data_IF_253437384505
#
_entry.id   IF_253437384505
#
_cell.length_a   1.000
_cell.length_b   1.000
_cell.length_c   1.000
_cell.angle_alpha   90.00
_cell.angle_beta   90.00
_cell.angle_gamma   90.00
#
_symmetry.space_group_name_H-M   'P 1'
#
loop_
_entity.id
_entity.type
_entity.pdbx_description
1 polymer ?
#
# COMPACT_ATOMS: atom_id res chain seq x y z
N UNK A 1 -3.97 -15.72 -1.67
CA UNK A 1 -3.56 -14.49 -2.84
C UNK A 1 -4.42 -14.22 -3.77
N UNK A 2 -5.72 -14.66 -4.16
CA UNK A 2 -6.69 -14.06 -5.20
C UNK A 2 -7.47 -12.66 -3.92
N UNK A 3 -7.74 -13.44 -3.29
CA UNK A 3 -8.58 -12.84 -2.24
C UNK A 3 -7.78 -11.23 -1.73
N UNK A 4 -6.29 -11.22 -1.29
CA UNK A 4 -5.20 -10.20 -1.27
C UNK A 4 -5.26 -9.43 -2.70
N UNK A 5 -5.19 -9.61 -3.72
CA UNK A 5 -5.30 -9.14 -5.08
C UNK A 5 -6.57 -8.08 -5.32
N UNK A 6 -7.69 -8.54 -5.05
CA UNK A 6 -9.23 -7.94 -4.58
C UNK A 6 -9.26 -7.02 -3.97
N UNK A 7 -8.57 -7.32 -2.57
CA UNK A 7 -8.69 -6.15 -1.72
C UNK A 7 -7.47 -5.24 -1.68
N UNK A 8 -6.09 -5.41 -2.72
CA UNK A 8 -5.32 -4.45 -3.48
C UNK A 8 -5.87 -3.72 -4.20
N UNK A 9 -6.55 -3.84 -5.29
CA UNK A 9 -7.97 -3.49 -6.53
C UNK A 9 -8.39 -2.48 -5.66
N UNK A 10 -9.06 -2.62 -4.25
CA UNK A 10 -9.98 -1.90 -3.37
C UNK A 10 -9.18 -0.65 -3.44
N UNK A 11 -8.54 -0.72 -2.05
CA UNK A 11 -7.07 0.04 -2.09
C UNK A 11 -6.46 0.83 -2.60
N UNK A 12 -6.30 0.23 -4.10
CA UNK A 12 -5.78 1.32 -5.00
C UNK A 12 -7.08 2.25 -5.28
N UNK A 13 -7.87 1.78 -5.39
CA UNK A 13 -9.07 2.83 -5.98
C UNK A 13 -9.64 3.74 -4.74
N UNK A 14 -9.35 3.12 -2.97
CA UNK A 14 -9.15 4.29 -2.17
C UNK A 14 -8.22 5.56 -2.18
N UNK A 15 -6.94 5.27 -2.64
CA UNK A 15 -5.98 6.03 -3.11
C UNK A 15 -5.89 7.10 -4.17
N UNK A 16 -6.45 6.32 -5.28
CA UNK A 16 -6.54 7.06 -6.37
C UNK A 16 -8.10 8.53 -6.39
N UNK A 17 -9.18 8.05 -5.66
CA UNK A 17 -10.08 8.67 -4.79
C UNK A 17 -9.22 9.96 -4.08
N UNK A 18 -8.16 9.32 -3.15
CA UNK A 18 -7.75 10.73 -2.16
C UNK A 18 -6.86 11.70 -3.06
N UNK A 19 -5.76 10.91 -3.89
CA UNK A 19 -4.81 11.42 -4.77
C UNK A 19 -5.18 12.16 -5.51
N UNK A 20 -6.34 12.13 -6.20
CA UNK A 20 -6.99 12.86 -7.12
C UNK A 20 -7.67 14.17 -6.25
N UNK A 21 -8.00 14.28 -5.46
CA UNK A 21 -8.02 15.43 -4.88
C UNK A 21 -7.21 16.81 -5.40
N UNK A 22 -7.77 18.14 -5.80
CA UNK A 22 -7.24 19.43 -5.77
C UNK A 22 -7.30 19.82 -4.67
N UNK A 23 -6.70 20.30 -3.29
CA UNK A 23 -5.39 19.43 -3.10
C UNK A 23 -5.55 18.27 -2.42
N UNK A 24 -4.21 17.39 -3.42
CA UNK A 24 -4.24 16.04 -3.37
C UNK A 24 -3.84 15.94 -1.90
N UNK A 25 -4.72 14.73 -0.51
CA UNK A 25 -4.71 14.54 0.08
C UNK A 25 -3.81 12.79 -0.03
N UNK A 26 -3.17 13.30 1.14
CA UNK A 26 -1.77 11.64 1.17
C UNK A 26 -2.66 11.23 3.00
N UNK A 27 -2.69 9.96 2.74
CA UNK A 27 -3.36 9.17 4.15
C UNK A 27 -2.27 9.19 5.19
N UNK A 28 -1.13 9.30 4.68
CA UNK A 28 0.35 8.79 6.00
C UNK A 28 -0.16 7.52 6.92
N UNK A 29 -1.31 7.50 7.30
CA UNK A 29 -1.41 6.33 8.29
C UNK A 29 -1.97 4.88 7.56
N UNK A 30 -1.77 4.57 5.73
CA UNK A 30 -2.69 3.37 5.12
C UNK A 30 -2.23 2.13 6.21
N UNK A 31 -2.82 1.64 6.90
CA UNK A 31 -2.57 0.26 7.59
C UNK A 31 -3.86 -0.34 7.78
N UNK A 32 -3.63 -1.87 8.29
CA UNK A 32 -5.07 -2.77 8.39
C UNK A 32 -5.73 -2.03 9.78
N UNK A 33 -5.12 -1.72 10.29
CA UNK A 33 -5.86 -0.79 12.07
C UNK A 33 -7.20 0.17 11.07
N UNK A 34 -6.74 0.84 10.10
CA UNK A 34 -7.79 1.66 9.62
C UNK A 34 -8.26 1.36 8.55
N UNK A 35 -8.64 -0.08 7.66
CA UNK A 35 -9.31 -0.54 6.90
C UNK A 35 -9.99 -1.50 7.25
N UNK A 36 -11.51 -1.04 7.21
CA UNK A 36 -12.74 -1.73 7.76
C UNK A 36 -12.88 -2.60 6.36
N UNK A 37 -13.07 -3.93 6.10
CA UNK A 37 -13.86 -4.68 5.44
C UNK A 37 -15.18 -4.74 6.04
N UNK A 38 -16.55 -4.55 5.52
CA UNK A 38 -17.98 -4.71 5.64
C UNK A 38 -18.50 -5.94 5.03
N UNK A 39 -19.64 -6.91 5.20
CA UNK A 39 -20.51 -7.89 5.29
C UNK A 39 -20.38 -8.25 3.72
N UNK A 40 -20.32 -7.13 2.93
CA UNK A 40 -20.44 -6.96 1.50
C UNK A 40 -19.10 -6.69 0.79
N UNK A 41 -17.90 -7.33 1.58
CA UNK A 41 -16.61 -7.98 0.96
C UNK A 41 -16.46 -5.85 0.54
N UNK A 42 -16.61 -4.95 1.09
CA UNK A 42 -15.95 -3.43 0.54
C UNK A 42 -15.26 -3.04 1.65
N UNK A 43 -13.74 -2.47 1.26
CA UNK A 43 -12.74 -2.17 2.28
C UNK A 43 -13.51 -0.28 2.09
N UNK A 44 -13.27 -0.24 4.00
CA UNK A 44 -13.77 1.59 3.77
C UNK A 44 -12.28 1.78 4.46
N UNK A 45 -12.08 2.76 4.16
CA UNK A 45 -10.65 3.74 4.75
C UNK A 45 -11.27 4.41 6.01
N UNK A 46 -10.88 4.17 7.33
CA UNK A 46 -11.33 5.29 8.57
C UNK A 46 -10.25 6.05 9.03
N UNK A 47 -10.14 7.16 9.77
CA UNK A 47 -9.30 7.63 10.62
C UNK A 47 -8.43 8.26 9.47
N UNK A 48 -8.54 9.85 9.08
CA UNK A 48 -7.75 10.90 8.45
C UNK A 48 -6.92 11.75 9.18
N UNK A 49 -6.62 11.51 10.73
CA UNK A 49 -5.99 11.84 11.92
C UNK A 49 -4.96 12.98 11.42
N UNK A 50 -4.23 11.66 10.83
CA UNK A 50 -2.71 11.74 10.00
C UNK A 50 -2.83 12.44 8.38
N UNK A 51 -3.99 12.58 7.98
CA UNK A 51 -3.78 12.88 6.35
C UNK A 51 -3.25 14.09 6.40
N UNK A 52 -2.70 15.19 5.21
CA UNK A 52 -2.19 15.55 5.47
C UNK A 52 -2.87 15.81 3.36
N UNK A 53 -3.55 17.31 3.39
CA UNK A 53 -3.69 18.10 2.75
C UNK A 53 -2.59 18.92 2.21
N UNK A 54 -1.49 19.06 1.28
CA UNK A 54 -0.91 19.90 0.59
C UNK A 54 0.77 19.40 0.78
N UNK A 55 1.63 19.47 -0.32
CA UNK A 55 2.88 19.51 -0.26
C UNK A 55 3.54 20.29 0.69
N UNK A 56 4.85 19.70 1.25
CA UNK A 56 5.58 20.67 2.62
C UNK A 56 5.90 19.69 3.10
N UNK A 57 6.90 20.11 4.44
CA UNK A 57 7.31 19.09 5.76
C UNK A 57 6.28 18.85 6.32
N UNK A 58 6.15 17.67 6.96
CA UNK A 58 5.57 17.37 8.20
C UNK A 58 6.14 16.43 9.15
N UNK A 59 5.52 16.42 10.04
CA UNK A 59 5.89 15.44 11.51
C UNK A 59 5.94 13.96 10.84
N UNK A 60 7.12 13.19 10.87
CA UNK A 60 7.31 11.63 10.82
C UNK A 60 6.45 11.29 11.98
N UNK A 61 4.77 11.00 11.69
CA UNK A 61 3.96 10.28 12.31
C UNK A 61 3.67 9.22 11.30
N UNK A 62 2.58 8.08 11.78
CA UNK A 62 1.80 6.48 11.52
C UNK A 62 2.72 5.63 11.92
N UNK A 63 2.26 4.44 11.35
CA UNK A 63 2.65 3.22 12.29
C UNK A 63 3.87 2.84 11.56
N UNK A 64 5.36 2.33 12.64
CA UNK A 64 6.32 2.72 11.99
C UNK A 64 6.86 1.05 10.80
N UNK A 65 6.37 0.36 10.78
CA UNK A 65 6.22 -0.77 9.79
C UNK A 65 5.44 -0.46 8.20
N UNK A 66 4.71 0.41 8.45
CA UNK A 66 4.05 1.01 7.52
C UNK A 66 4.87 2.54 6.89
N UNK A 67 5.42 3.14 7.46
CA UNK A 67 5.87 4.46 7.12
C UNK A 67 7.36 3.95 6.21
N UNK A 68 6.46 5.00 4.76
CA UNK A 68 7.75 5.39 3.76
C UNK A 68 8.89 6.00 4.31
N UNK A 69 10.20 5.69 3.67
CA UNK A 69 11.54 6.22 4.07
C UNK A 69 11.54 8.19 3.60
N UNK A 70 10.40 8.43 2.67
CA UNK A 70 10.51 10.13 2.84
C UNK A 70 9.51 10.47 3.56
N UNK A 71 8.30 9.65 3.93
CA UNK A 71 7.55 10.09 5.42
C UNK A 71 8.46 10.44 6.65
N UNK A 72 9.48 9.74 6.65
CA UNK A 72 10.45 9.26 8.13
C UNK A 72 11.38 10.34 7.85
N UNK A 73 11.64 11.07 6.67
CA UNK A 73 12.51 12.17 6.34
C UNK A 73 11.55 13.68 6.66
N UNK A 74 9.89 13.32 6.95
CA UNK A 74 9.41 14.23 6.75
C UNK A 74 8.52 15.19 5.75
N UNK A 75 8.93 14.25 4.66
CA UNK A 75 8.13 14.86 3.38
C UNK A 75 7.37 13.60 2.75
N UNK A 76 6.06 13.58 3.43
CA UNK A 76 5.27 12.50 3.23
C UNK A 76 4.97 13.07 1.64
N UNK A 77 4.67 12.25 0.69
CA UNK A 77 3.89 12.43 -0.97
C UNK A 77 2.85 10.89 -1.10
N UNK A 78 2.47 11.23 -2.55
CA UNK A 78 1.70 9.87 -2.39
C UNK A 78 2.10 8.53 -2.84
N UNK A 79 3.56 8.62 -3.29
CA UNK A 79 4.57 7.40 -2.88
C UNK A 79 4.65 6.81 -1.78
N UNK A 80 4.51 7.80 -0.54
CA UNK A 80 3.93 7.49 0.85
C UNK A 80 3.41 5.85 1.22
N UNK A 81 1.88 6.32 0.85
CA UNK A 81 0.94 5.76 0.93
C UNK A 81 0.52 4.69 -0.09
N UNK A 82 1.38 4.57 -1.06
CA UNK A 82 1.96 3.44 -1.92
C UNK A 82 2.88 2.11 -1.14
N UNK A 83 3.88 2.97 -0.38
CA UNK A 83 4.53 1.88 0.04
C UNK A 83 3.98 1.21 1.01
N UNK A 84 3.23 2.07 1.98
CA UNK A 84 2.06 1.53 2.93
C UNK A 84 1.24 0.46 2.54
N UNK A 85 0.72 0.74 1.39
CA UNK A 85 0.03 -0.21 0.51
C UNK A 85 0.61 -1.68 0.14
N UNK A 86 1.95 -1.81 0.04
CA UNK A 86 3.13 -2.93 -0.12
C UNK A 86 3.05 -3.61 0.86
N UNK A 87 3.36 -2.72 2.31
CA UNK A 87 3.37 -3.14 4.04
C UNK A 87 2.11 -3.83 3.74
N UNK A 88 1.15 -3.62 3.83
CA UNK A 88 0.06 -3.78 4.13
C UNK A 88 -0.47 -5.30 3.22
N UNK A 89 -0.39 -5.38 2.05
CA UNK A 89 -0.16 -6.53 1.27
C UNK A 89 0.73 -7.59 1.97
N UNK A 90 1.76 -7.16 2.13
CA UNK A 90 2.85 -8.32 2.78
C UNK A 90 2.31 -8.87 3.94
N UNK A 91 1.51 -8.16 5.34
CA UNK A 91 0.98 -8.59 5.88
C UNK A 91 -0.41 -9.38 5.85
N UNK A 92 -1.23 -8.62 4.52
CA UNK A 92 -2.37 -9.92 4.27
C UNK A 92 -2.12 -11.11 4.06
N UNK A 93 -0.58 -11.69 3.34
CA UNK A 93 -0.47 -12.81 3.25
C UNK A 93 0.22 -13.39 3.66
N UNK A 94 1.31 -12.87 4.93
CA UNK A 94 1.92 -13.50 5.59
C UNK A 94 1.43 -13.71 7.28
N UNK A 95 0.33 -12.80 7.49
CA UNK A 95 -0.17 -12.88 9.13
C UNK A 95 0.81 -11.84 9.75
N UNK A 96 2.17 -11.08 9.77
CA UNK A 96 3.34 -10.90 10.28
C UNK A 96 3.43 -9.40 9.85
N UNK A 97 3.47 -8.70 10.53
CA UNK A 97 4.02 -6.76 10.57
C UNK A 97 5.48 -6.55 9.78
N UNK A 98 5.51 -5.86 8.47
CA UNK A 98 6.75 -5.91 8.02
C UNK A 98 7.91 -5.45 8.53
N UNK A 99 8.92 -5.68 8.29
CA UNK A 99 9.89 -4.86 9.03
C UNK A 99 10.24 -3.84 8.44
N UNK A 100 10.21 -2.56 9.32
CA UNK A 100 10.04 -1.23 9.05
C UNK A 100 11.03 -0.95 7.97
N UNK A 101 11.31 0.13 6.84
CA UNK A 101 11.88 0.97 6.14
C UNK A 101 13.18 -0.49 5.65
N UNK A 102 12.64 -1.42 5.30
CA UNK A 102 12.40 -2.73 4.40
C UNK A 102 11.93 -2.80 3.53
N UNK A 103 12.30 -3.62 2.19
CA UNK A 103 11.69 -4.38 1.35
C UNK A 103 10.81 -5.22 1.93
N UNK A 104 9.64 -5.32 1.38
CA UNK A 104 9.13 -6.62 1.77
C UNK A 104 9.08 -7.97 0.96
N UNK A 105 9.97 -9.04 1.22
CA UNK A 105 9.47 -9.76 0.26
C UNK A 105 8.94 -11.50 0.94
N UNK A 106 7.65 -11.50 0.32
CA UNK A 106 6.69 -12.51 1.14
C UNK A 106 7.17 -13.42 1.02
N UNK A 107 7.44 -14.28 -0.10
CA UNK A 107 7.95 -15.63 -0.21
C UNK A 107 8.75 -16.32 0.46
N UNK A 108 9.91 -15.25 1.48
CA UNK A 108 10.50 -16.06 2.70
C UNK A 108 9.42 -16.34 3.76
N UNK A 109 8.26 -15.61 4.01
CA UNK A 109 7.42 -16.35 4.87
C UNK A 109 5.99 -17.55 4.24
N UNK A 110 5.81 -16.87 3.22
CA UNK A 110 4.66 -17.44 2.65
C UNK A 110 5.25 -18.11 1.02
N UNK A 111 5.27 -19.49 0.99
CA UNK A 111 5.77 -20.06 -0.28
C UNK A 111 4.64 -20.29 -1.05
N UNK A 112 3.32 -19.42 -0.87
CA UNK A 112 1.97 -20.26 -1.51
C UNK A 112 1.36 -19.13 -2.53
N UNK A 113 2.42 -18.27 -2.28
CA UNK A 113 2.25 -16.58 -3.20
C UNK A 113 2.42 -16.84 -4.70
N UNK A 114 2.58 -16.59 -6.12
CA UNK A 114 2.98 -16.17 -7.24
C UNK A 114 4.41 -15.10 -7.05
N UNK A 115 5.10 -15.72 -7.35
CA UNK A 115 6.45 -14.87 -7.70
C UNK A 115 6.21 -13.63 -8.35
N UNK A 116 4.68 -13.36 -9.09
CA UNK A 116 4.59 -12.09 -9.97
C UNK A 116 3.90 -11.15 -8.60
N UNK A 117 3.64 -11.52 -7.50
CA UNK A 117 2.80 -10.45 -6.60
C UNK A 117 3.78 -10.70 -5.63
N UNK A 118 4.87 -11.43 -5.44
CA UNK A 118 6.07 -10.89 -4.96
C UNK A 118 6.85 -9.81 -5.11
N UNK A 119 6.76 -10.21 -6.41
CA UNK A 119 7.29 -8.63 -7.09
C UNK A 119 7.19 -7.64 -7.25
N UNK A 120 5.56 -7.36 -7.26
CA UNK A 120 4.76 -6.70 -7.00
C UNK A 120 5.05 -5.84 -5.40
N UNK A 121 4.82 -7.10 -4.49
CA UNK A 121 5.27 -6.02 -3.04
C UNK A 121 6.21 -5.54 -2.76
N UNK A 122 7.56 -6.32 -3.37
CA UNK A 122 8.72 -5.96 -3.27
C UNK A 122 9.02 -4.28 -4.17
N UNK A 123 8.27 -4.23 -5.03
CA UNK A 123 8.45 -3.25 -5.48
C UNK A 123 7.41 -1.85 -5.11
N UNK A 124 6.50 -1.95 -4.54
CA UNK A 124 5.64 -1.32 -3.47
C UNK A 124 6.46 -0.72 -2.72
N UNK A 125 7.34 -1.68 -1.61
CA UNK A 125 8.19 -1.48 -0.72
C UNK A 125 9.70 -1.19 -0.90
N UNK A 126 9.71 -0.42 -2.09
CA UNK A 126 11.23 -0.19 -2.97
C UNK A 126 11.36 0.88 -1.69
N UNK A 127 12.80 1.12 -1.36
CA UNK A 127 12.83 2.57 -0.37
C UNK A 127 13.37 3.71 -1.21
N UNK A 128 14.21 3.84 -2.57
CA UNK A 128 13.74 4.48 -3.90
C UNK A 128 12.37 4.87 -4.20
N UNK A 129 11.26 5.98 -4.71
CA UNK A 129 10.43 6.57 -5.15
C UNK A 129 10.20 6.32 -6.98
N UNK A 130 11.61 6.65 -7.37
CA UNK A 130 11.82 6.61 -8.43
C UNK A 130 11.24 5.04 -9.23
N UNK A 131 11.54 4.18 -8.23
CA UNK A 131 11.66 2.53 -8.83
C UNK A 131 9.96 1.92 -8.20
N UNK A 132 9.47 2.89 -6.93
CA UNK A 132 8.05 2.47 -6.54
C UNK A 132 7.32 2.66 -7.48
N UNK A 133 6.24 1.87 -7.95
CA UNK A 133 4.43 2.14 -8.71
C UNK A 133 4.37 3.42 -8.31
N UNK A 134 4.31 4.22 -9.24
CA UNK A 134 4.26 5.49 -9.27
C UNK A 134 2.73 5.82 -9.25
N UNK A 135 1.93 5.51 -9.22
CA UNK A 135 0.29 5.55 -9.35
C UNK A 135 -0.19 4.49 -8.57
N UNK A 136 -1.83 5.06 -8.20
CA UNK A 136 -3.24 3.70 -8.03
C UNK A 136 -3.56 3.17 -9.18
N UNK A 137 -3.71 4.13 -10.48
CA UNK A 137 -4.11 3.25 -11.53
C UNK A 137 -2.87 2.01 -12.10
N UNK A 138 -1.35 2.52 -11.81
CA UNK A 138 -0.67 1.70 -12.51
C UNK A 138 -0.67 0.24 -11.54
N UNK A 139 -0.98 0.36 -10.23
CA UNK A 139 -0.68 -0.38 -8.82
C UNK A 139 -1.61 -1.51 -9.51
N UNK A 140 -2.94 -0.97 -9.39
CA UNK A 140 -4.20 -1.57 -9.92
C UNK A 140 -4.31 -2.59 -11.01
N UNK A 141 -3.61 -1.88 -12.14
CA UNK A 141 -3.43 -2.81 -13.35
C UNK A 141 -2.57 -3.94 -12.89
N UNK A 142 -1.88 -3.87 -12.10
CA UNK A 142 -0.04 -4.79 -11.89
C UNK A 142 -1.32 -6.21 -10.83
N UNK A 143 -2.07 -5.75 -9.92
CA UNK A 143 -2.59 -6.62 -9.26
C UNK A 143 -4.22 -7.73 -10.42
N UNK A 144 -4.71 -6.64 -11.17
CA UNK A 144 -5.81 -7.41 -12.14
C UNK A 144 -4.75 -8.29 -13.16
N UNK A 145 -3.45 -7.57 -13.69
CA UNK A 145 -2.97 -8.70 -14.33
C UNK A 145 -2.15 -10.13 -13.55
N UNK A 146 -1.90 -10.21 -12.38
CA UNK A 146 -1.68 -11.05 -11.58
C UNK A 146 -2.69 -11.70 -11.70
N UNK A 147 -4.01 -11.43 -11.24
CA UNK A 147 -5.18 -12.17 -10.86
C UNK A 147 -5.13 -12.54 -11.92
N UNK A 148 -5.81 -12.10 -13.51
CA UNK A 148 -6.14 -12.40 -14.47
C UNK A 148 -5.01 -14.17 -14.89
N UNK A 149 -3.96 -13.67 -14.29
CA UNK A 149 -2.77 -15.27 -14.34
C UNK A 149 -2.87 -16.01 -13.71
N UNK A 150 -3.67 -16.09 -12.49
CA UNK A 150 -4.01 -17.04 -11.68
C UNK A 150 -4.78 -17.82 -11.90
N UNK A 151 -5.88 -17.22 -12.92
CA UNK A 151 -7.49 -17.70 -13.13
C UNK A 151 -7.25 -18.43 -14.31
N UNK A 152 -6.18 -18.90 -15.14
CA UNK A 152 -5.99 -19.49 -16.45
C UNK A 152 -5.31 -20.33 -16.09
#
# INVERSE_FOLDING_TARGET
EAEAISLGMQMCSILEYLHGHAPQVVHRDFTPDNLLLDENGVLKLIDFNLAKVSAGNALPVGKPAYMAPEQVKGRPEAASDFYSLGALMYFLVTGVDPEPLNVSCPLTANRNISVQFNDLIMRLTDQSRETRVGSASEARKLFAMIGFKASA
#
